data_IF_165249907716
#
_entry.id   IF_165249907716
#
_cell.length_a   1.000
_cell.length_b   1.000
_cell.length_c   1.000
_cell.angle_alpha   90.00
_cell.angle_beta   90.00
_cell.angle_gamma   90.00
#
_symmetry.space_group_name_H-M   'P 1'
#
loop_
_entity.id
_entity.type
_entity.pdbx_description
1 polymer ?
#
# COMPACT_ATOMS: atom_id res chain seq x y z
N UNK A 1 18.53 -13.75 13.60
CA UNK A 1 17.01 -13.04 14.28
C UNK A 1 15.81 -13.31 13.28
N UNK A 2 16.17 -14.99 12.80
CA UNK A 2 15.43 -15.81 11.69
C UNK A 2 15.12 -17.18 12.59
N UNK A 3 15.17 -17.76 13.57
CA UNK A 3 14.59 -19.26 13.89
C UNK A 3 13.18 -19.17 14.02
N UNK A 4 12.52 -18.05 14.14
CA UNK A 4 10.98 -17.94 14.83
C UNK A 4 10.42 -17.24 14.01
N UNK A 5 10.84 -16.56 12.67
CA UNK A 5 10.14 -15.68 11.47
C UNK A 5 8.67 -16.81 10.84
N UNK A 6 7.96 -16.08 10.86
CA UNK A 6 7.06 -16.65 10.46
C UNK A 6 7.52 -16.20 8.59
N UNK A 7 7.34 -17.81 7.71
CA UNK A 7 8.45 -18.16 6.53
C UNK A 7 7.09 -17.80 5.23
N UNK A 8 6.26 -17.06 5.49
CA UNK A 8 5.10 -16.61 4.94
C UNK A 8 5.63 -14.82 4.56
N UNK A 9 6.01 -14.35 5.27
CA UNK A 9 6.65 -12.81 4.98
C UNK A 9 7.74 -13.42 4.21
N UNK A 10 8.60 -13.88 3.34
CA UNK A 10 9.47 -14.54 2.72
C UNK A 10 8.94 -14.29 0.94
N UNK A 11 7.17 -15.14 1.12
CA UNK A 11 6.99 -15.54 -0.28
C UNK A 11 5.63 -14.27 -0.47
N UNK A 12 4.70 -14.16 0.76
CA UNK A 12 3.70 -12.77 0.88
C UNK A 12 4.02 -11.52 0.80
N UNK A 13 3.42 -10.75 0.37
CA UNK A 13 3.66 -8.81 0.35
C UNK A 13 2.56 -9.23 1.44
N UNK A 14 3.20 -7.82 2.50
CA UNK A 14 2.34 -7.60 3.81
C UNK A 14 2.25 -5.65 3.38
N UNK A 15 0.86 -5.39 3.52
CA UNK A 15 0.82 -3.71 3.91
C UNK A 15 2.24 -2.96 5.02
N UNK A 16 1.93 -1.85 5.00
CA UNK A 16 2.17 -0.93 6.25
C UNK A 16 1.98 -1.39 7.92
N UNK A 17 1.07 -2.27 7.82
CA UNK A 17 0.48 -2.76 9.35
C UNK A 17 1.10 -4.31 9.41
N UNK A 18 1.54 -5.01 8.29
CA UNK A 18 2.08 -6.59 8.56
C UNK A 18 1.19 -7.53 8.30
N UNK A 19 -0.25 -6.91 7.36
CA UNK A 19 -1.41 -7.60 7.37
C UNK A 19 -0.75 -8.02 5.74
N UNK A 20 -0.84 -9.52 5.88
CA UNK A 20 -1.14 -10.12 4.20
C UNK A 20 -1.85 -9.74 3.39
N UNK A 21 -1.28 -9.30 2.15
CA UNK A 21 -2.36 -9.41 1.12
C UNK A 21 -3.00 -10.35 0.87
N UNK A 22 -4.60 -10.51 0.01
CA UNK A 22 -5.01 -12.01 -0.33
C UNK A 22 -5.06 -13.19 1.06
N UNK A 23 -4.98 -12.73 1.93
CA UNK A 23 -5.05 -14.00 3.20
C UNK A 23 -6.38 -14.12 3.41
N UNK A 24 -6.91 -15.46 2.89
CA UNK A 24 -7.57 -15.84 3.67
C UNK A 24 -8.40 -15.42 5.40
N UNK A 25 -9.37 -15.08 5.57
CA UNK A 25 -10.08 -14.66 7.08
C UNK A 25 -9.75 -13.08 7.86
N UNK A 26 -8.92 -12.15 6.38
CA UNK A 26 -8.37 -11.01 6.88
C UNK A 26 -9.11 -9.89 6.17
N UNK A 27 -8.98 -8.82 6.72
CA UNK A 27 -9.20 -7.51 5.64
C UNK A 27 -9.07 -7.82 4.60
N UNK A 28 -7.64 -8.01 4.27
CA UNK A 28 -6.86 -8.21 2.99
C UNK A 28 -7.44 -9.05 2.06
N UNK A 29 -8.27 -10.60 2.62
CA UNK A 29 -8.39 -11.88 1.76
C UNK A 29 -8.79 -11.17 0.38
N UNK A 30 -9.78 -10.16 -0.27
CA UNK A 30 -9.99 -9.85 -1.52
C UNK A 30 -9.03 -9.05 -2.03
N UNK A 31 -8.00 -8.56 -1.48
CA UNK A 31 -7.08 -7.91 -1.98
C UNK A 31 -5.62 -8.40 -2.35
N UNK A 32 -5.38 -8.83 -3.03
CA UNK A 32 -4.42 -9.90 -3.12
C UNK A 32 -2.82 -9.17 -3.56
N UNK A 33 -2.89 -7.63 -3.86
CA UNK A 33 -1.73 -6.84 -4.50
C UNK A 33 -1.36 -5.88 -3.84
N UNK A 34 0.10 -5.53 -3.85
CA UNK A 34 0.43 -5.02 -2.76
C UNK A 34 0.87 -3.14 -4.13
N UNK A 35 0.32 -2.54 -3.23
CA UNK A 35 0.72 -0.82 -3.72
C UNK A 35 1.24 -0.03 -2.93
N UNK A 36 2.39 0.00 -3.89
CA UNK A 36 3.28 1.57 -3.11
C UNK A 36 3.23 2.85 -3.32
N UNK A 37 2.63 3.72 -3.05
CA UNK A 37 2.26 5.06 -3.15
C UNK A 37 3.72 6.07 -3.95
N UNK A 38 5.10 5.65 -3.26
CA UNK A 38 6.27 6.11 -4.10
C UNK A 38 7.50 4.47 -3.90
N UNK A 39 7.38 4.01 -4.95
CA UNK A 39 8.61 2.88 -4.96
C UNK A 39 9.63 3.50 -5.22
N UNK A 40 9.86 4.40 -5.49
CA UNK A 40 11.24 5.03 -5.59
C UNK A 40 12.07 5.31 -4.31
N UNK A 41 11.16 5.59 -3.30
CA UNK A 41 11.78 5.06 -2.22
C UNK A 41 12.65 4.02 -1.28
N UNK A 42 11.85 2.69 -2.08
CA UNK A 42 12.38 1.70 -1.64
C UNK A 42 13.99 1.31 -2.73
N UNK A 43 14.20 2.15 -3.67
CA UNK A 43 15.97 2.09 -4.18
C UNK A 43 16.72 2.60 -3.47
N UNK A 44 16.51 3.66 -2.20
CA UNK A 44 17.42 3.95 -1.24
C UNK A 44 18.27 2.91 -0.53
N UNK A 45 19.56 3.23 -0.31
CA UNK A 45 20.11 2.29 0.23
C UNK A 45 19.68 2.56 1.61
N UNK A 46 18.77 3.23 2.56
CA UNK A 46 19.02 2.98 3.84
C UNK A 46 17.39 2.54 3.82
N UNK A 47 17.30 1.35 2.97
CA UNK A 47 16.25 0.38 3.13
C UNK A 47 16.71 -0.35 3.66
N UNK A 48 18.25 -1.07 3.43
CA UNK A 48 18.93 -2.18 4.12
C UNK A 48 19.30 -1.94 5.31
N UNK A 49 18.44 -0.69 6.38
CA UNK A 49 18.94 -0.45 7.66
C UNK A 49 17.67 -0.59 8.52
N UNK A 50 16.55 -0.31 7.94
CA UNK A 50 14.86 -0.20 8.18
C UNK A 50 14.79 -1.83 7.58
N UNK A 51 14.84 -2.87 6.81
CA UNK A 51 14.36 -3.79 6.43
C UNK A 51 13.19 -3.46 5.95
N UNK A 52 12.56 -2.64 5.79
CA UNK A 52 11.09 -2.26 4.83
C UNK A 52 11.34 -1.35 4.38
N UNK A 53 10.21 -0.84 2.98
CA UNK A 53 10.34 0.04 1.90
C UNK A 53 9.87 1.78 3.37
N UNK A 54 10.24 2.86 3.50
CA UNK A 54 9.93 3.74 3.55
C UNK A 54 8.55 4.24 3.34
N UNK A 55 7.84 3.78 2.46
CA UNK A 55 6.76 4.58 2.05
C UNK A 55 5.48 3.84 1.97
N UNK A 56 4.50 4.18 2.55
CA UNK A 56 2.85 3.39 2.69
C UNK A 56 2.65 2.39 1.68
N UNK A 57 2.10 1.21 2.32
CA UNK A 57 1.91 -0.09 1.34
C UNK A 57 0.59 -0.38 2.28
N UNK A 58 -0.49 -0.29 0.64
CA UNK A 58 -1.40 -0.92 0.93
C UNK A 58 -1.91 -2.07 -0.44
N UNK A 59 -3.07 -3.39 0.58
CA UNK A 59 -3.29 -4.09 -0.27
C UNK A 59 -3.93 -3.58 -1.04
N UNK A 60 -4.30 -4.05 -2.48
CA UNK A 60 -5.76 -3.42 -3.23
C UNK A 60 -6.28 -5.11 -3.86
N UNK A 61 -7.26 -4.62 -4.35
CA UNK A 61 -7.98 -5.84 -5.35
C UNK A 61 -7.73 -5.83 -6.21
N UNK A 62 -7.34 -4.62 -7.40
CA UNK A 62 -6.69 -4.73 -8.78
C UNK A 62 -5.44 -3.40 -8.31
N UNK A 63 -4.77 -3.21 -9.05
CA UNK A 63 -3.70 -2.37 -9.23
C UNK A 63 -4.22 -1.20 -10.05
N UNK A 64 -3.72 0.07 -9.92
CA UNK A 64 -4.01 0.62 -10.23
C UNK A 64 -3.92 0.69 -11.92
N UNK A 65 -5.30 1.57 -12.53
CA UNK A 65 -4.64 1.42 -14.31
C UNK A 65 -4.68 2.92 -15.14
N UNK A 66 -4.68 4.06 -13.72
CA UNK A 66 -4.24 5.57 -14.01
C UNK A 66 -3.25 6.08 -13.10
N UNK A 67 -2.61 6.79 -13.70
CA UNK A 67 -1.78 7.91 -13.28
C UNK A 67 -2.48 8.64 -12.65
N UNK A 68 -2.80 9.05 -11.40
CA UNK A 68 -3.18 10.00 -10.73
C UNK A 68 -2.82 10.64 -9.33
N UNK A 69 -2.23 11.69 -9.13
CA UNK A 69 -1.39 12.59 -7.95
C UNK A 69 -2.81 12.95 -7.06
N UNK A 70 -2.16 13.29 -5.95
CA UNK A 70 -3.52 14.23 -5.33
C UNK A 70 -3.64 15.79 -5.82
N UNK A 71 -2.74 16.57 -6.06
CA UNK A 71 -2.91 17.31 -6.75
C UNK A 71 -3.97 17.33 -7.82
N UNK A 72 -3.64 16.84 -9.00
CA UNK A 72 -4.60 16.27 -10.19
C UNK A 72 -6.15 16.11 -9.85
N UNK A 73 -6.32 15.55 -8.25
CA UNK A 73 -8.12 14.76 -8.11
C UNK A 73 -8.42 16.19 -7.24
N UNK A 74 -7.53 17.08 -6.78
CA UNK A 74 -7.67 17.96 -6.11
C UNK A 74 -8.81 19.37 -6.44
N UNK A 75 -7.43 19.45 -7.92
CA UNK A 75 -7.94 20.35 -9.14
C UNK A 75 -9.38 20.05 -9.77
N UNK A 76 -9.05 18.86 -10.16
CA UNK A 76 -10.18 17.92 -10.92
C UNK A 76 -11.20 17.11 -10.46
N UNK A 77 -12.64 17.00 -9.59
CA UNK A 77 -13.14 16.10 -9.07
C UNK A 77 -13.42 15.03 -9.68
N UNK A 78 -13.05 15.01 -10.92
CA UNK A 78 -13.48 13.85 -11.65
C UNK A 78 -13.10 12.44 -11.71
N UNK A 79 -12.17 12.10 -11.08
CA UNK A 79 -11.38 11.12 -10.28
C UNK A 79 -11.36 10.74 -8.93
N UNK A 80 -12.40 11.77 -8.12
CA UNK A 80 -12.45 11.68 -6.88
C UNK A 80 -11.92 10.46 -6.32
N UNK A 81 -13.76 9.88 -6.79
CA UNK A 81 -14.07 8.00 -6.34
C UNK A 81 -12.98 7.62 -6.70
N UNK A 82 -12.16 7.27 -7.66
CA UNK A 82 -10.88 6.03 -8.17
C UNK A 82 -10.16 6.33 -7.08
N UNK A 83 -9.70 7.55 -6.66
CA UNK A 83 -8.63 8.10 -6.04
C UNK A 83 -8.68 7.00 -4.53
N UNK A 84 -9.95 7.49 -3.81
CA UNK A 84 -10.44 7.51 -2.39
C UNK A 84 -10.22 5.86 -2.25
N UNK A 85 -10.24 4.72 -3.37
CA UNK A 85 -9.83 3.60 -3.32
C UNK A 85 -8.45 3.26 -2.58
N UNK A 86 -7.65 4.00 -3.14
CA UNK A 86 -6.06 3.74 -2.82
C UNK A 86 -6.02 3.94 -1.09
N UNK A 87 -7.03 5.14 -0.75
CA UNK A 87 -6.69 5.86 0.45
C UNK A 87 -6.79 4.93 2.01
N UNK A 88 -6.29 4.98 2.94
CA UNK A 88 -6.24 4.46 3.92
C UNK A 88 -7.95 4.67 4.75
N UNK A 89 -8.38 3.40 5.28
CA UNK A 89 -9.45 3.27 5.89
C UNK A 89 -9.43 5.07 7.35
N UNK A 90 -10.36 5.84 6.98
CA UNK A 90 -10.63 7.07 7.76
C UNK A 90 -10.19 8.32 7.53
N UNK A 91 -9.05 7.90 6.09
CA UNK A 91 -8.83 9.22 5.52
C UNK A 91 -9.95 10.14 4.92
N UNK A 92 -10.82 10.84 5.03
CA UNK A 92 -12.40 11.07 4.92
C UNK A 92 -12.07 12.83 4.84
N UNK A 93 -10.82 13.53 5.56
CA UNK A 93 -10.72 14.71 5.67
C UNK A 93 -9.58 15.19 4.26
N UNK A 94 -10.14 15.77 3.43
CA UNK A 94 -9.18 16.34 1.80
C UNK A 94 -9.21 17.76 2.17
N UNK A 95 -9.42 18.49 3.40
CA UNK A 95 -9.17 19.86 3.62
C UNK A 95 -8.27 19.95 4.36
N UNK A 96 -7.38 20.36 4.37
CA UNK A 96 -6.13 20.67 4.52
C UNK A 96 -5.36 21.64 3.74
#
# INVERSE_FOLDING_TARGET
AWTYGDPRKVIYPTDSKGQFCGQAGTPNENKPFLFYFNIMKCASPMVLLEFQCPTTQICVEKCPDKFLTYLSVATSQENMGYYKQFCRDGFNNFAK
#
